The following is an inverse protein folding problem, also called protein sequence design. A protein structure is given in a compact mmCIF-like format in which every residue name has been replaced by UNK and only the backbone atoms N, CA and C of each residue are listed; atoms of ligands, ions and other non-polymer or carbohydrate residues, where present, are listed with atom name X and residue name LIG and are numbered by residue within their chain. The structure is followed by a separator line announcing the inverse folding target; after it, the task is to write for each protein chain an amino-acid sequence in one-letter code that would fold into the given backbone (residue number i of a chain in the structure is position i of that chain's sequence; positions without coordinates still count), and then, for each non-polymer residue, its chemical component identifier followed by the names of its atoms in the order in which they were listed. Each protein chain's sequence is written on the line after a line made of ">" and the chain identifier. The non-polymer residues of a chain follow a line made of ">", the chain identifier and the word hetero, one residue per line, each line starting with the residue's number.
data_IF_679674248087
#
_entry.id   IF_679674248087
#
_cell.length_a   1.000
_cell.length_b   1.000
_cell.length_c   1.000
_cell.angle_alpha   90.00
_cell.angle_beta   90.00
_cell.angle_gamma   90.00
#
_symmetry.space_group_name_H-M   'P 1'
#
loop_
_entity.id
_entity.type
_entity.pdbx_description
1 polymer ?
#
# COMPACT_ATOMS: atom_id res chain seq x y z
N UNK A 1 32.32 3.96 13.73
CA UNK A 1 31.43 3.45 12.65
C UNK A 1 30.12 3.74 12.21
N UNK A 2 29.88 4.73 11.34
CA UNK A 2 28.67 4.84 11.38
C UNK A 2 27.89 3.78 10.48
N UNK A 3 27.07 3.61 10.04
CA UNK A 3 26.36 2.60 9.66
C UNK A 3 26.25 3.32 8.12
N UNK A 4 26.58 2.76 7.24
CA UNK A 4 25.90 3.23 5.73
C UNK A 4 25.15 2.84 5.41
N UNK A 5 24.38 4.06 5.46
CA UNK A 5 22.83 3.94 5.42
C UNK A 5 22.55 3.54 4.06
N UNK A 6 22.69 2.60 3.73
CA UNK A 6 22.23 1.67 2.33
C UNK A 6 20.43 2.17 2.33
N UNK A 7 20.11 2.89 1.33
CA UNK A 7 19.42 3.65 1.07
C UNK A 7 18.11 2.20 0.31
N UNK A 8 17.31 2.01 1.48
CA UNK A 8 15.79 0.74 1.10
C UNK A 8 15.05 1.73 0.53
N UNK A 9 14.52 1.23 -0.65
CA UNK A 9 12.93 1.87 -1.08
C UNK A 9 12.16 1.55 0.24
N UNK A 10 11.29 2.19 0.50
CA UNK A 10 10.36 2.34 1.66
C UNK A 10 9.10 0.77 0.72
N UNK A 11 8.75 -0.25 1.52
CA UNK A 11 7.72 -1.30 0.67
C UNK A 11 6.41 -0.12 0.60
N UNK A 12 5.96 0.94 1.63
CA UNK A 12 4.84 1.63 1.26
C UNK A 12 5.28 2.20 -0.31
N UNK A 13 6.21 2.60 -0.78
CA UNK A 13 6.35 3.08 -2.09
C UNK A 13 6.39 1.86 -3.08
N UNK A 14 7.13 0.51 -2.82
CA UNK A 14 6.99 -0.28 -3.63
C UNK A 14 5.42 -0.82 -4.26
N UNK A 15 4.50 -0.88 -2.72
CA UNK A 15 3.22 -0.90 -2.92
C UNK A 15 2.56 0.18 -3.92
N UNK A 16 2.61 1.76 -3.56
CA UNK A 16 2.26 2.40 -4.29
C UNK A 16 2.69 2.01 -5.94
N UNK A 17 3.84 1.65 -6.57
CA UNK A 17 4.05 1.44 -7.73
C UNK A 17 2.99 0.35 -8.42
N UNK A 18 3.20 -1.00 -7.48
CA UNK A 18 2.14 -2.04 -7.61
C UNK A 18 0.86 -1.95 -8.41
N UNK A 19 0.54 -0.85 -7.17
CA UNK A 19 -1.29 -0.38 -7.50
C UNK A 19 -1.47 0.57 -8.86
N UNK A 20 0.02 1.28 -9.11
CA UNK A 20 0.03 2.06 -10.22
C UNK A 20 -0.26 1.20 -11.32
N UNK A 21 0.69 -0.07 -11.78
CA UNK A 21 0.50 -0.91 -12.47
C UNK A 21 -0.39 -1.70 -12.92
N UNK A 22 -1.18 -2.10 -11.65
CA UNK A 22 -2.50 -2.60 -11.91
C UNK A 22 -3.24 -2.23 -12.52
N UNK A 23 -4.77 -3.00 -13.16
CA UNK A 23 -5.39 -2.68 -13.85
C UNK A 23 -6.29 -1.86 -13.21
N UNK A 24 -7.08 -1.03 -13.98
CA UNK A 24 -8.11 0.25 -13.10
C UNK A 24 -9.23 -0.70 -12.43
N UNK A 25 -9.39 -1.66 -11.93
CA UNK A 25 -10.20 -2.43 -11.15
C UNK A 25 -9.62 -2.00 -9.68
N UNK A 26 -8.77 -1.58 -9.20
CA UNK A 26 -8.05 -1.04 -8.18
C UNK A 26 -7.93 0.22 -8.01
N UNK A 27 -8.98 1.40 -7.04
CA UNK A 27 -9.11 2.28 -6.47
C UNK A 27 -7.88 2.99 -6.22
N UNK A 28 -7.65 4.15 -7.18
CA UNK A 28 -6.21 4.76 -6.74
C UNK A 28 -6.04 5.32 -5.05
N UNK A 29 -4.91 5.14 -4.72
CA UNK A 29 -4.66 5.64 -2.85
C UNK A 29 -4.98 6.85 -2.40
N UNK A 30 -5.55 8.04 -3.52
CA UNK A 30 -5.63 8.85 -2.80
C UNK A 30 -7.19 8.92 -3.21
N UNK A 31 -7.48 8.05 -4.00
CA UNK A 31 -9.16 8.48 -3.95
C UNK A 31 -9.93 7.66 -2.92
N UNK A 32 -9.05 6.39 -2.24
CA UNK A 32 -9.47 5.83 -1.01
C UNK A 32 -9.56 6.76 0.01
N UNK A 33 -9.12 7.54 0.48
CA UNK A 33 -9.21 8.70 1.28
C UNK A 33 -9.69 10.10 0.92
N UNK A 34 -10.49 10.05 -0.50
CA UNK A 34 -11.22 11.46 -0.87
C UNK A 34 -10.18 12.84 -1.20
N UNK A 35 -9.14 12.57 -0.83
CA UNK A 35 -8.10 13.73 -1.40
C UNK A 35 -8.14 13.77 -2.46
N UNK A 36 -7.56 15.38 -3.06
CA UNK A 36 -6.97 15.36 -4.00
C UNK A 36 -5.24 14.98 -4.28
N UNK A 37 -4.64 15.12 -5.67
CA UNK A 37 -3.61 14.39 -5.85
C UNK A 37 -2.63 14.66 -5.04
N UNK A 38 -2.94 16.75 -4.87
CA UNK A 38 -1.50 17.67 -4.40
C UNK A 38 -2.07 17.26 -2.50
N UNK A 39 -3.11 16.87 -2.15
CA UNK A 39 -3.31 16.70 -0.98
C UNK A 39 -2.71 15.55 -0.13
N UNK A 40 -3.08 14.66 -1.13
CA UNK A 40 -2.71 13.07 -0.76
C UNK A 40 -0.86 13.11 -0.77
N UNK A 41 -0.27 13.44 -1.91
CA UNK A 41 1.29 13.71 -2.01
C UNK A 41 1.69 14.64 -0.97
N UNK A 42 1.03 15.76 -0.45
CA UNK A 42 1.53 16.54 0.70
C UNK A 42 1.58 15.30 1.90
N UNK A 43 0.26 14.50 2.68
CA UNK A 43 0.08 13.88 3.50
C UNK A 43 0.65 12.75 3.27
N UNK A 44 0.85 12.41 2.36
CA UNK A 44 1.90 10.80 2.15
C UNK A 44 3.43 11.13 2.67
N UNK A 45 3.90 12.14 1.88
CA UNK A 45 5.16 12.35 2.02
C UNK A 45 5.43 12.82 3.66
N UNK A 46 4.72 13.36 4.70
CA UNK A 46 4.61 14.05 6.09
C UNK A 46 4.70 12.77 6.85
N UNK A 47 3.63 11.93 6.65
CA UNK A 47 3.21 10.83 7.69
C UNK A 47 4.52 9.46 7.76
N UNK A 48 4.46 9.10 8.74
CA UNK A 48 5.23 8.17 9.39
C UNK A 48 4.72 6.57 8.64
N UNK A 49 5.37 5.85 8.22
CA UNK A 49 5.78 4.22 8.07
C UNK A 49 4.18 3.26 8.42
N UNK A 50 3.52 3.90 9.77
CA UNK A 50 2.93 2.93 9.93
C UNK A 50 1.30 3.43 9.62
N UNK A 51 1.19 5.11 9.31
CA UNK A 51 0.06 5.28 8.60
C UNK A 51 0.27 5.30 7.31
N UNK A 52 1.16 5.25 6.72
CA UNK A 52 1.19 5.18 5.27
C UNK A 52 0.25 3.96 5.13
N UNK A 53 0.96 2.88 5.81
CA UNK A 53 0.99 1.61 5.62
C UNK A 53 -0.70 0.89 5.83
N UNK A 54 -1.40 1.52 6.92
CA UNK A 54 -2.53 1.77 7.03
C UNK A 54 -3.84 1.72 6.08
N UNK A 55 -3.47 2.89 5.29
CA UNK A 55 -4.06 3.29 4.35
C UNK A 55 -4.15 2.54 2.69
N UNK A 56 -2.77 1.83 2.77
CA UNK A 56 -2.59 0.96 1.81
C UNK A 56 -3.32 -0.77 2.25
N UNK A 57 -2.92 -0.77 3.50
CA UNK A 57 -3.81 -1.93 3.54
C UNK A 57 -5.59 -2.17 3.76
N UNK A 58 -5.86 -0.73 4.39
CA UNK A 58 -7.43 -0.65 4.02
C UNK A 58 -7.94 -0.66 2.19
N UNK A 59 -6.97 -0.26 1.33
CA UNK A 59 -7.16 0.32 0.04
C UNK A 59 -7.25 -1.86 -0.62
N UNK A 60 -6.54 -2.22 -0.24
CA UNK A 60 -6.12 -3.89 -0.69
C UNK A 60 -7.37 -4.72 0.53
N UNK A 61 -7.73 -4.60 1.46
CA UNK A 61 -8.85 -4.75 2.27
C UNK A 61 -10.17 -4.54 1.49
N UNK A 62 -10.93 -3.15 0.92
CA UNK A 62 -11.75 -3.02 0.34
C UNK A 62 -11.75 -3.41 -1.43
N UNK A 63 -10.62 -3.36 -2.47
CA UNK A 63 -10.42 -4.69 -3.28
C UNK A 63 -10.69 -5.56 -2.95
N UNK A 64 -10.48 -6.40 -1.92
CA UNK A 64 -10.45 -7.50 -1.69
C UNK A 64 -12.35 -7.84 -1.44
N UNK A 65 -12.81 -6.96 -0.54
CA UNK A 65 -14.15 -6.99 -0.45
C UNK A 65 -14.61 -6.98 -1.84
N UNK A 66 -14.54 -5.93 -2.78
CA UNK A 66 -15.10 -6.03 -4.30
C UNK A 66 -14.92 -7.19 -4.87
N UNK A 67 -13.80 -7.21 -5.16
CA UNK A 67 -13.82 -8.88 -5.87
C UNK A 67 -14.66 -10.33 -5.40
N UNK A 68 -14.62 -10.25 -4.26
CA UNK A 68 -15.72 -11.51 -3.39
C UNK A 68 -16.59 -10.95 -3.30
N UNK A 69 -17.50 -9.91 -3.89
CA UNK A 69 -18.84 -9.37 -4.06
C UNK A 69 -19.41 -9.36 -5.27
N UNK A 70 -18.29 -9.18 -6.01
CA UNK A 70 -18.57 -9.60 -7.55
C UNK A 70 -18.31 -10.95 -8.02
N UNK A 71 -18.00 -11.94 -7.13
CA UNK A 71 -17.82 -12.91 -7.69
C UNK A 71 -16.67 -13.93 -8.50
N UNK A 72 -15.55 -12.76 -8.17
CA UNK A 72 -13.74 -12.70 -8.55
C UNK A 72 -13.75 -14.12 -8.10
N UNK A 73 -12.92 -14.95 -8.82
CA UNK A 73 -12.12 -16.11 -8.80
C UNK A 73 -10.41 -15.79 -8.38
N UNK A 74 -10.50 -14.39 -8.97
CA UNK A 74 -8.65 -14.12 -9.08
C UNK A 74 -8.28 -12.25 -8.45
N UNK A 75 -7.53 -12.10 -7.85
CA UNK A 75 -7.17 -10.71 -7.83
C UNK A 75 -6.15 -10.55 -9.09
N UNK A 76 -5.81 -9.03 -9.10
CA UNK A 76 -4.83 -8.76 -9.74
C UNK A 76 -3.33 -9.73 -9.52
N UNK A 77 -2.30 -9.19 -10.77
CA UNK A 77 -1.32 -10.11 -10.51
C UNK A 77 -0.49 -9.66 -9.41
N UNK A 78 -0.24 -8.32 -8.76
CA UNK A 78 0.63 -7.26 -7.78
C UNK A 78 0.11 -7.91 -6.72
N UNK A 79 -1.39 -8.53 -6.87
CA UNK A 79 -1.68 -8.71 -5.30
C UNK A 79 -0.90 -8.97 -4.35
N UNK A 80 -0.75 -10.25 -4.62
CA UNK A 80 0.22 -11.08 -3.70
C UNK A 80 1.40 -10.70 -3.23
N UNK A 81 2.40 -9.70 -4.18
CA UNK A 81 3.40 -9.36 -4.11
C UNK A 81 3.14 -7.86 -2.49
N UNK A 82 1.97 -7.29 -3.15
CA UNK A 82 1.45 -6.25 -2.02
C UNK A 82 1.04 -6.46 -0.88
N UNK A 83 0.60 -7.41 -0.89
CA UNK A 83 0.45 -8.15 0.80
C UNK A 83 1.43 -8.49 1.37
N UNK A 84 2.38 -9.05 0.76
CA UNK A 84 4.35 -9.47 1.50
C UNK A 84 4.66 -8.59 1.71
N UNK A 85 4.93 -7.47 0.75
CA UNK A 85 5.33 -5.97 1.48
C UNK A 85 4.87 -5.17 2.56
N UNK A 86 3.63 -5.27 2.91
CA UNK A 86 2.54 -4.61 4.28
C UNK A 86 2.91 -5.62 5.23
N UNK A 87 2.98 -6.75 5.10
CA UNK A 87 3.27 -8.04 5.98
C UNK A 87 4.69 -7.67 6.52
N UNK A 88 5.41 -7.84 5.60
CA UNK A 88 7.38 -7.82 6.05
C UNK A 88 7.17 -5.99 6.44
N UNK A 89 6.63 -5.51 6.30
CA UNK A 89 7.02 -4.06 6.94
C UNK A 89 6.28 -4.17 8.29
N UNK A 90 5.17 -4.59 8.43
CA UNK A 90 4.57 -4.18 10.08
C UNK A 90 5.69 -5.28 10.53
N UNK A 91 6.35 -6.41 10.41
CA UNK A 91 6.96 -7.16 11.17
C UNK A 91 8.31 -6.35 10.92
N UNK A 92 8.93 -5.79 10.68
CA UNK A 92 9.88 -4.74 10.74
C UNK A 92 10.18 -3.95 11.91
N UNK A 93 8.49 -3.32 11.82
CA UNK A 93 8.24 -2.33 13.10
C UNK A 93 7.60 -2.92 14.60
N UNK A 94 7.62 -4.05 14.69
CA UNK A 94 7.30 -4.54 16.03
C UNK A 94 5.28 -4.83 15.66
N UNK A 95 5.18 -4.50 15.27
CA UNK A 95 3.25 -4.52 14.94
C UNK A 95 2.69 -5.99 14.72
N UNK A 96 3.61 -6.58 16.14
CA UNK A 96 2.74 -7.98 15.96
C UNK A 96 1.06 -7.52 16.16
N UNK A 97 0.08 -7.93 15.52
CA UNK A 97 -1.48 -7.52 15.04
C UNK A 97 -2.28 -7.87 16.91
#
# INVERSE_FOLDING_TARGET
>A
SSPSSSSFIPHWLLVHFLIADSPSDLMSPHDSVQYTKEEYVKWILFQADPERLKILSGLLDAYTASVVQKGGTSYVSNYPLMVELIEESRSRMGCNA
#
